data_IF_656436346302
#
_entry.id   IF_656436346302
#
_cell.length_a   1.000
_cell.length_b   1.000
_cell.length_c   1.000
_cell.angle_alpha   90.00
_cell.angle_beta   90.00
_cell.angle_gamma   90.00
#
_symmetry.space_group_name_H-M   'P 1'
#
loop_
_entity.id
_entity.type
_entity.pdbx_description
1 polymer ?
#
# COMPACT_ATOMS: atom_id res chain seq x y z
N UNK A 1 19.30 47.37 64.25
CA UNK A 1 18.55 46.89 63.28
C UNK A 1 19.14 45.65 62.20
N UNK A 2 19.28 44.39 62.77
CA UNK A 2 19.60 43.38 61.64
C UNK A 2 18.87 42.60 60.62
N UNK A 3 19.66 42.95 59.62
CA UNK A 3 19.83 42.34 58.30
C UNK A 3 19.31 41.10 58.43
N UNK A 4 17.97 39.88 58.61
CA UNK A 4 18.06 38.72 58.36
C UNK A 4 18.53 38.53 56.96
N UNK A 5 18.83 37.57 56.21
CA UNK A 5 18.94 36.87 55.11
C UNK A 5 17.72 36.38 54.62
N UNK A 6 17.18 36.35 53.60
CA UNK A 6 16.47 35.45 52.89
C UNK A 6 16.45 34.14 52.61
N UNK A 7 15.90 33.06 52.77
CA UNK A 7 16.27 31.85 52.48
C UNK A 7 16.45 31.91 50.91
N UNK A 8 17.56 31.02 50.70
CA UNK A 8 17.78 30.98 49.03
C UNK A 8 16.83 29.90 48.83
N UNK A 9 15.80 30.56 47.64
CA UNK A 9 15.46 29.86 46.57
C UNK A 9 15.53 28.08 45.93
N UNK A 10 14.84 27.09 46.44
CA UNK A 10 15.36 25.96 45.43
C UNK A 10 15.63 25.89 44.64
N UNK A 11 17.34 25.48 43.86
CA UNK A 11 17.30 24.50 42.43
C UNK A 11 16.58 23.85 42.22
N UNK A 12 15.73 24.12 40.74
CA UNK A 12 14.94 22.92 40.21
C UNK A 12 16.22 21.84 40.50
N UNK A 13 15.43 21.05 40.31
CA UNK A 13 16.15 19.58 40.24
C UNK A 13 16.72 19.90 38.73
N UNK A 14 17.56 19.17 38.06
CA UNK A 14 17.65 18.63 36.65
C UNK A 14 16.62 17.92 36.38
N UNK A 15 16.01 18.19 35.46
CA UNK A 15 15.11 17.61 34.41
C UNK A 15 15.81 15.95 34.15
N UNK A 16 15.23 15.08 34.57
CA UNK A 16 15.70 14.12 34.63
C UNK A 16 16.04 13.83 32.60
N UNK A 17 16.95 13.25 32.23
CA UNK A 17 17.05 12.90 30.68
C UNK A 17 16.28 11.99 29.97
N UNK A 18 15.68 12.09 29.22
CA UNK A 18 14.73 11.41 28.71
C UNK A 18 15.69 10.34 28.33
N UNK A 19 14.23 8.95 28.65
CA UNK A 19 15.60 7.77 27.94
C UNK A 19 16.10 7.54 26.72
N UNK A 20 16.93 6.90 26.47
CA UNK A 20 17.26 6.86 24.90
C UNK A 20 16.57 5.92 24.16
N UNK A 21 16.41 5.58 23.03
CA UNK A 21 15.60 4.87 22.09
C UNK A 21 16.33 5.19 20.90
N UNK A 22 16.88 3.97 20.18
CA UNK A 22 17.24 3.67 18.78
C UNK A 22 16.28 3.65 18.13
N UNK A 23 16.08 4.56 17.40
CA UNK A 23 15.48 4.24 15.73
C UNK A 23 15.80 4.40 14.40
N UNK A 24 15.39 2.72 13.90
CA UNK A 24 15.89 2.58 12.87
C UNK A 24 14.66 2.34 11.67
N UNK A 25 14.58 3.50 10.79
CA UNK A 25 14.38 3.73 9.59
C UNK A 25 14.49 3.02 8.30
N UNK A 26 12.71 2.22 8.09
CA UNK A 26 13.44 1.33 6.53
C UNK A 26 13.39 2.04 5.56
N UNK A 27 14.58 1.84 4.70
CA UNK A 27 14.91 2.58 3.33
C UNK A 27 15.11 1.44 2.03
N UNK A 28 13.85 1.48 0.99
CA UNK A 28 12.51 2.28 1.25
C UNK A 28 11.89 2.21 1.90
N UNK A 29 10.67 3.51 2.14
CA UNK A 29 9.16 3.51 2.55
C UNK A 29 8.39 4.64 2.15
N UNK A 30 7.37 4.79 2.42
CA UNK A 30 6.23 5.47 2.13
C UNK A 30 5.69 5.31 0.45
N UNK A 31 5.47 6.97 0.06
CA UNK A 31 4.84 6.52 -1.12
C UNK A 31 5.75 5.91 -2.11
N UNK A 32 4.77 4.91 -3.09
CA UNK A 32 5.65 4.86 -4.14
C UNK A 32 5.45 5.48 -5.66
N UNK A 33 5.98 4.88 -6.51
CA UNK A 33 5.73 5.75 -7.74
C UNK A 33 4.23 5.32 -8.51
N UNK A 34 3.27 4.81 -8.31
CA UNK A 34 1.96 4.54 -8.79
C UNK A 34 1.14 5.09 -7.71
N UNK A 35 1.16 5.00 -6.05
CA UNK A 35 0.42 6.29 -5.83
C UNK A 35 1.03 7.52 -5.67
N UNK A 36 2.19 8.13 -5.76
CA UNK A 36 2.44 9.19 -6.55
C UNK A 36 1.56 9.94 -7.62
N UNK A 37 1.85 9.04 -9.09
CA UNK A 37 1.12 9.42 -10.04
C UNK A 37 -0.53 9.48 -9.86
N UNK A 38 -0.91 8.56 -9.04
CA UNK A 38 -2.47 8.55 -8.89
C UNK A 38 -3.11 10.00 -7.88
N UNK A 39 -2.13 10.25 -6.78
CA UNK A 39 -2.75 11.76 -6.26
C UNK A 39 -2.31 12.42 -7.39
N UNK A 40 -1.46 12.68 -7.90
CA UNK A 40 -0.81 13.86 -8.82
C UNK A 40 -2.16 14.04 -10.26
N UNK A 41 -3.17 12.97 -10.46
CA UNK A 41 -4.15 12.76 -11.84
C UNK A 41 -4.95 13.43 -11.04
N UNK A 42 -5.07 13.41 -9.58
CA UNK A 42 -6.47 13.76 -8.69
C UNK A 42 -6.18 15.54 -8.95
N UNK A 43 -5.04 15.67 -8.25
CA UNK A 43 -4.82 17.25 -8.33
C UNK A 43 -4.99 18.09 -9.28
N UNK A 44 -4.29 16.84 -10.67
CA UNK A 44 -4.37 17.56 -11.73
C UNK A 44 -5.97 18.11 -12.60
N UNK A 45 -6.63 17.15 -12.30
CA UNK A 45 -8.25 16.80 -12.36
C UNK A 45 -9.18 18.25 -12.08
N UNK A 46 -9.06 18.30 -10.44
CA UNK A 46 -9.16 19.29 -9.93
C UNK A 46 -8.81 20.81 -10.30
N UNK A 47 -8.02 20.70 -10.81
CA UNK A 47 -7.08 22.16 -11.51
C UNK A 47 -7.57 22.30 -12.72
N UNK A 48 -7.36 21.24 -13.74
CA UNK A 48 -8.00 21.87 -15.21
C UNK A 48 -9.81 21.75 -15.19
N UNK A 49 -10.23 20.99 -14.33
CA UNK A 49 -11.84 21.21 -13.95
C UNK A 49 -12.27 21.91 -12.75
N UNK A 50 -11.66 22.36 -12.43
CA UNK A 50 -12.13 22.55 -10.58
C UNK A 50 -13.03 21.74 -10.21
N UNK A 51 -13.35 22.20 -8.82
CA UNK A 51 -13.94 21.19 -8.24
C UNK A 51 -15.84 21.07 -8.43
N UNK A 52 -16.46 20.41 -8.14
CA UNK A 52 -16.00 18.71 -7.60
C UNK A 52 -15.38 17.89 -8.89
N UNK A 53 -14.17 17.09 -8.33
CA UNK A 53 -13.83 16.11 -9.52
C UNK A 53 -14.34 14.62 -7.93
N UNK A 54 -14.94 13.86 -8.95
CA UNK A 54 -14.95 12.34 -8.40
C UNK A 54 -14.55 11.74 -8.25
N UNK A 55 -14.22 11.07 -7.29
CA UNK A 55 -13.14 9.25 -7.56
C UNK A 55 -13.57 8.02 -6.89
N UNK A 56 -14.07 7.49 -7.95
CA UNK A 56 -14.30 6.57 -7.31
C UNK A 56 -13.16 5.20 -7.10
N UNK A 57 -13.81 4.61 -5.24
CA UNK A 57 -13.29 4.65 -4.70
C UNK A 57 -11.89 5.02 -3.68
N UNK A 58 -11.41 4.60 -2.93
CA UNK A 58 -10.27 5.75 -2.31
C UNK A 58 -8.97 5.63 -3.55
N UNK A 59 -8.56 6.74 -3.74
CA UNK A 59 -7.77 6.76 -4.91
C UNK A 59 -6.16 5.98 -4.61
N UNK A 60 -6.65 5.59 -3.18
CA UNK A 60 -5.07 4.60 -2.31
C UNK A 60 -5.75 4.89 -1.08
N UNK A 61 -5.25 3.53 -0.36
CA UNK A 61 -5.53 3.05 0.65
C UNK A 61 -4.78 3.82 2.13
N UNK A 62 -5.42 5.26 1.93
CA UNK A 62 -4.60 6.10 3.26
C UNK A 62 -5.52 7.20 3.11
N UNK A 63 -6.12 7.14 4.70
CA UNK A 63 -7.34 7.97 4.44
C UNK A 63 -6.55 9.50 4.75
N UNK A 64 -5.44 9.55 5.16
CA UNK A 64 -5.07 11.17 5.22
C UNK A 64 -4.89 11.79 4.11
N UNK A 65 -4.50 10.70 3.14
CA UNK A 65 -4.67 11.27 1.65
C UNK A 65 -5.90 11.81 0.85
N UNK A 66 -6.74 10.86 0.94
CA UNK A 66 -8.26 11.11 0.66
C UNK A 66 -8.94 12.07 1.64
N UNK A 67 -8.44 12.69 2.89
CA UNK A 67 -9.52 13.73 3.20
C UNK A 67 -8.19 15.21 3.25
N UNK A 68 -7.09 14.62 2.79
CA UNK A 68 -6.29 15.87 1.58
C UNK A 68 -7.00 15.96 0.51
N UNK A 69 -7.29 14.89 -0.59
CA UNK A 69 -8.02 15.67 -1.65
C UNK A 69 -9.54 16.14 -1.46
N UNK A 70 -10.08 15.55 -0.36
CA UNK A 70 -11.68 16.03 0.11
C UNK A 70 -11.25 17.11 0.34
N UNK A 71 -10.54 17.82 0.89
CA UNK A 71 -10.18 19.15 1.49
C UNK A 71 -9.90 19.85 -0.02
N UNK A 72 -9.31 19.65 -0.84
CA UNK A 72 -9.30 20.08 -2.42
C UNK A 72 -10.50 20.42 -3.32
N UNK A 73 -11.20 19.26 -2.95
CA UNK A 73 -12.53 19.26 -3.32
C UNK A 73 -12.77 18.25 -4.41
N UNK A 74 -12.20 17.38 -4.13
CA UNK A 74 -12.23 15.57 -4.45
C UNK A 74 -13.41 15.37 -3.78
N UNK A 75 -14.21 14.61 -4.28
CA UNK A 75 -15.85 13.75 -3.65
C UNK A 75 -15.69 12.43 -4.17
N UNK A 76 -15.54 11.63 -3.15
CA UNK A 76 -15.27 10.38 -3.12
C UNK A 76 -16.92 9.48 -3.33
N UNK A 77 -16.95 8.44 -4.20
CA UNK A 77 -17.95 7.90 -4.61
C UNK A 77 -17.57 6.06 -4.56
N UNK A 78 -18.85 5.66 -4.49
CA UNK A 78 -18.19 3.67 -4.44
C UNK A 78 -19.09 3.48 -5.79
N UNK A 79 -19.72 4.13 -6.83
CA UNK A 79 -19.97 3.65 -7.97
C UNK A 79 -20.24 4.95 -8.63
N UNK A 80 -19.86 4.41 -10.22
CA UNK A 80 -20.26 5.86 -11.41
C UNK A 80 -21.84 5.68 -11.18
N UNK A 81 -22.80 5.12 -10.61
CA UNK A 81 -24.04 5.91 -10.90
C UNK A 81 -24.16 6.63 -10.10
N UNK A 82 -23.51 7.10 -8.80
CA UNK A 82 -23.31 8.71 -7.90
C UNK A 82 -23.11 9.44 -8.30
N UNK A 83 -22.37 9.44 -9.72
CA UNK A 83 -21.58 10.62 -10.46
C UNK A 83 -22.50 11.48 -11.07
N UNK A 84 -23.05 12.84 -10.92
CA UNK A 84 -23.94 13.33 -11.67
C UNK A 84 -23.07 13.93 -13.49
N UNK A 85 -24.14 13.60 -14.41
CA UNK A 85 -23.80 13.80 -15.68
C UNK A 85 -23.18 14.77 -16.11
N UNK A 86 -21.99 14.56 -16.61
CA UNK A 86 -20.92 16.21 -17.32
C UNK A 86 -19.96 16.29 -15.97
N UNK A 87 -20.13 15.72 -15.05
CA UNK A 87 -18.62 15.73 -14.04
C UNK A 87 -18.02 14.77 -14.47
N UNK A 88 -16.75 15.49 -13.85
CA UNK A 88 -15.33 14.59 -14.39
C UNK A 88 -15.01 13.30 -13.19
N UNK A 89 -15.02 12.07 -13.30
CA UNK A 89 -14.66 10.75 -12.68
C UNK A 89 -13.19 10.48 -12.74
N UNK A 90 -12.44 10.07 -11.64
CA UNK A 90 -11.42 9.35 -11.80
C UNK A 90 -10.93 8.00 -11.05
N UNK A 91 -11.16 7.06 -11.69
CA UNK A 91 -10.47 5.87 -11.58
C UNK A 91 -9.92 5.30 -10.63
N UNK A 92 -9.58 4.39 -9.16
CA UNK A 92 -8.53 4.58 -8.54
C UNK A 92 -7.41 3.79 -8.62
N UNK A 93 -6.47 3.74 -8.05
CA UNK A 93 -4.77 3.53 -8.33
C UNK A 93 -5.03 1.49 -8.96
N UNK A 94 -5.94 1.22 -8.06
CA UNK A 94 -6.39 -0.10 -7.94
C UNK A 94 -6.74 -0.86 -9.31
N UNK A 95 -7.37 0.04 -10.29
CA UNK A 95 -7.75 -0.24 -11.44
C UNK A 95 -9.11 -0.62 -11.64
N UNK A 96 -10.13 -0.87 -12.46
CA UNK A 96 -11.28 -1.43 -12.40
C UNK A 96 -11.01 -1.99 -13.33
N UNK A 97 -12.58 -3.00 -13.03
CA UNK A 97 -13.50 -3.75 -14.00
C UNK A 97 -13.78 -3.07 -15.61
N UNK A 98 -13.58 -3.56 -16.68
CA UNK A 98 -14.40 -2.77 -17.81
C UNK A 98 -15.64 -2.71 -18.28
N UNK A 99 -16.32 -3.22 -17.20
CA UNK A 99 -17.93 -2.68 -16.65
C UNK A 99 -17.96 -1.01 -16.55
N UNK A 100 -16.89 -0.74 -15.27
CA UNK A 100 -16.59 0.68 -15.42
C UNK A 100 -16.34 1.75 -16.23
N UNK A 101 -15.44 1.86 -16.93
CA UNK A 101 -15.59 2.89 -17.75
C UNK A 101 -16.75 2.51 -19.05
N UNK A 102 -17.07 1.15 -18.97
CA UNK A 102 -18.20 0.89 -20.23
C UNK A 102 -19.75 1.75 -19.42
N UNK A 103 -19.77 1.53 -18.46
CA UNK A 103 -21.14 2.47 -17.82
C UNK A 103 -20.60 4.11 -17.43
N UNK A 104 -19.60 4.50 -17.52
CA UNK A 104 -19.43 5.75 -17.57
C UNK A 104 -19.53 6.63 -19.25
N UNK A 105 -18.99 5.96 -20.34
CA UNK A 105 -19.30 6.04 -21.92
C UNK A 105 -20.73 6.13 -21.74
N UNK A 106 -21.35 4.96 -21.13
CA UNK A 106 -23.05 4.35 -21.53
C UNK A 106 -24.17 6.06 -20.92
N UNK A 107 -23.33 6.99 -19.93
CA UNK A 107 -23.98 7.93 -19.08
C UNK A 107 -22.90 8.92 -19.78
N UNK A 108 -22.45 9.03 -20.58
CA UNK A 108 -21.79 10.74 -20.80
C UNK A 108 -20.76 11.32 -20.42
N UNK A 109 -19.97 10.45 -19.04
CA UNK A 109 -19.33 10.71 -17.75
C UNK A 109 -18.07 10.78 -18.49
N UNK A 110 -17.40 11.95 -18.80
CA UNK A 110 -15.69 11.81 -18.21
C UNK A 110 -14.85 11.26 -17.69
N UNK A 111 -14.36 10.57 -18.10
CA UNK A 111 -13.61 9.80 -16.89
C UNK A 111 -11.50 10.11 -17.07
N UNK A 112 -10.96 9.55 -16.23
CA UNK A 112 -9.37 9.48 -16.08
C UNK A 112 -9.13 8.36 -15.40
N UNK A 113 -8.30 7.73 -15.92
CA UNK A 113 -7.65 6.46 -15.23
C UNK A 113 -6.30 6.64 -14.52
N UNK A 114 -6.34 6.62 -13.19
CA UNK A 114 -5.54 6.36 -12.15
C UNK A 114 -4.83 4.65 -11.80
N UNK A 115 -5.08 3.92 -12.44
CA UNK A 115 -4.52 2.83 -12.77
C UNK A 115 -3.50 2.63 -12.72
N UNK A 116 -2.58 2.27 -11.98
CA UNK A 116 -0.88 1.85 -11.62
C UNK A 116 -0.41 1.27 -13.00
N UNK A 117 0.57 1.73 -13.35
CA UNK A 117 1.19 0.74 -14.79
C UNK A 117 1.70 -0.35 -14.70
N UNK A 118 1.58 -0.91 -13.32
CA UNK A 118 1.70 -1.97 -12.90
C UNK A 118 0.93 -2.77 -12.90
N UNK A 119 -0.49 -2.52 -12.00
CA UNK A 119 -1.67 -3.06 -12.15
C UNK A 119 -1.73 -3.28 -14.13
N UNK A 120 -1.69 -2.03 -14.75
CA UNK A 120 -2.25 -2.48 -15.74
C UNK A 120 -1.65 -3.24 -16.68
N UNK A 121 -0.28 -3.83 -16.06
CA UNK A 121 0.93 -4.68 -16.64
C UNK A 121 -0.22 -6.25 -16.52
N UNK A 122 -0.41 -6.56 -15.31
CA UNK A 122 -1.13 -7.71 -14.51
C UNK A 122 -2.37 -7.93 -15.48
N UNK A 123 -3.43 -6.65 -15.75
CA UNK A 123 -4.37 -6.95 -16.57
C UNK A 123 -3.93 -6.91 -18.05
N UNK A 124 -3.21 -6.72 -18.80
CA UNK A 124 -2.67 -7.31 -20.47
C UNK A 124 -2.24 -8.94 -20.14
N UNK A 125 -1.27 -8.69 -18.74
CA UNK A 125 -1.17 -10.03 -19.37
C UNK A 125 -2.45 -11.30 -19.05
N UNK A 126 -3.52 -10.89 -17.87
CA UNK A 126 -4.77 -11.31 -17.95
C UNK A 126 -5.14 -11.72 -19.78
N UNK A 127 -5.23 -10.68 -19.98
CA UNK A 127 -5.78 -10.51 -21.34
C UNK A 127 -5.32 -11.34 -22.68
N UNK A 128 -3.67 -11.61 -22.04
CA UNK A 128 -2.95 -12.42 -23.14
C UNK A 128 -2.90 -14.11 -23.04
N UNK A 129 -3.15 -13.96 -21.73
CA UNK A 129 -3.55 -15.40 -21.27
C UNK A 129 -5.07 -16.29 -21.83
N UNK A 130 -5.90 -15.34 -21.35
CA UNK A 130 -7.74 -15.50 -21.78
C UNK A 130 -7.37 -15.76 -23.78
N UNK A 131 -7.01 -14.70 -24.59
CA UNK A 131 -6.71 -15.17 -25.85
C UNK A 131 -6.19 -16.48 -26.81
N UNK A 132 -5.12 -16.42 -25.60
CA UNK A 132 -4.69 -17.95 -26.13
C UNK A 132 -5.39 -19.12 -25.58
N UNK A 133 -6.58 -19.12 -24.95
CA UNK A 133 -7.20 -19.95 -24.49
C UNK A 133 -7.31 -20.74 -23.00
N UNK A 134 -6.17 -19.91 -22.25
CA UNK A 134 -5.92 -20.51 -20.88
C UNK A 134 -7.05 -20.08 -20.01
N UNK A 135 -6.88 -20.96 -19.21
CA UNK A 135 -7.84 -20.75 -17.77
C UNK A 135 -6.86 -19.86 -16.90
N UNK A 136 -7.12 -18.96 -15.71
CA UNK A 136 -6.10 -18.38 -15.07
C UNK A 136 -6.50 -18.61 -14.08
N UNK A 137 -5.57 -18.64 -12.97
CA UNK A 137 -4.99 -18.60 -11.44
C UNK A 137 -5.03 -17.46 -10.82
N UNK A 138 -5.89 -16.64 -10.78
CA UNK A 138 -5.52 -15.56 -9.89
C UNK A 138 -4.99 -15.65 -8.18
N UNK A 139 -3.64 -15.03 -8.25
CA UNK A 139 -3.43 -15.09 -6.44
C UNK A 139 -3.85 -13.68 -6.25
N UNK A 140 -4.23 -13.41 -4.97
CA UNK A 140 -4.64 -12.76 -4.39
C UNK A 140 -5.88 -13.14 -3.30
N UNK A 141 -5.97 -11.50 -2.90
CA UNK A 141 -7.13 -11.68 -1.70
C UNK A 141 -8.78 -11.29 -2.47
N UNK A 142 -9.67 -12.17 -2.19
CA UNK A 142 -11.20 -11.84 -2.32
C UNK A 142 -11.36 -10.68 -2.07
N UNK A 143 -12.26 -9.46 -2.37
CA UNK A 143 -12.68 -8.29 -1.87
C UNK A 143 -11.57 -7.36 -2.35
N UNK A 144 -10.63 -7.59 -2.02
CA UNK A 144 -9.57 -6.61 -2.62
C UNK A 144 -9.83 -5.65 -4.36
N UNK A 145 -9.80 -4.42 -4.14
CA UNK A 145 -10.22 -3.45 -5.73
C UNK A 145 -9.15 -4.18 -6.76
N UNK A 146 -7.98 -4.23 -6.67
CA UNK A 146 -6.98 -4.72 -7.46
C UNK A 146 -7.76 -6.24 -8.48
N UNK A 147 -7.71 -7.03 -7.16
CA UNK A 147 -8.02 -8.59 -7.83
C UNK A 147 -9.53 -8.69 -8.64
N UNK A 148 -10.65 -7.45 -8.09
CA UNK A 148 -11.83 -7.42 -8.55
C UNK A 148 -11.47 -6.84 -9.85
N UNK A 149 -11.13 -5.31 -10.03
CA UNK A 149 -10.51 -4.68 -11.44
C UNK A 149 -9.91 -5.72 -12.41
N UNK A 150 -8.80 -6.86 -11.70
CA UNK A 150 -8.02 -7.78 -12.80
C UNK A 150 -8.92 -9.00 -13.30
N UNK A 151 -9.85 -9.58 -12.00
CA UNK A 151 -10.49 -10.52 -12.52
C UNK A 151 -11.68 -9.87 -13.42
N UNK A 152 -12.46 -8.48 -13.08
CA UNK A 152 -13.33 -7.74 -14.39
C UNK A 152 -12.60 -7.45 -16.10
N UNK A 153 -11.42 -7.83 -16.14
CA UNK A 153 -10.81 -7.76 -17.45
C UNK A 153 -11.43 -8.85 -18.21
N UNK A 154 -11.97 -10.02 -17.68
CA UNK A 154 -12.56 -11.03 -18.71
C UNK A 154 -13.60 -11.41 -18.04
N UNK A 155 -14.24 -12.47 -19.10
CA UNK A 155 -15.37 -12.69 -19.15
C UNK A 155 -15.39 -13.67 -17.41
N UNK A 156 -16.91 -13.78 -16.82
CA UNK A 156 -16.64 -14.80 -15.59
C UNK A 156 -16.38 -15.79 -15.87
N UNK A 157 -16.04 -16.70 -15.22
CA UNK A 157 -15.84 -18.01 -15.55
C UNK A 157 -14.10 -18.58 -16.16
N UNK A 158 -13.49 -16.82 -16.47
CA UNK A 158 -12.12 -17.35 -17.47
C UNK A 158 -11.17 -17.45 -16.25
N UNK A 159 -11.01 -16.53 -15.03
CA UNK A 159 -10.07 -17.11 -13.94
C UNK A 159 -10.97 -17.78 -12.34
N UNK A 160 -9.89 -17.94 -12.05
CA UNK A 160 -10.09 -18.85 -10.15
C UNK A 160 -9.60 -18.24 -9.52
N UNK A 161 -9.90 -17.59 -8.52
CA UNK A 161 -9.02 -16.99 -7.68
C UNK A 161 -8.38 -18.14 -6.32
N UNK A 162 -6.75 -17.93 -5.61
CA UNK A 162 -6.65 -18.81 -4.98
C UNK A 162 -5.48 -17.94 -4.40
N UNK A 163 -6.12 -17.83 -2.46
CA UNK A 163 -6.22 -17.05 -1.64
C UNK A 163 -4.64 -17.49 -0.72
N UNK A 164 -4.48 -18.89 -0.70
CA UNK A 164 -3.72 -19.68 0.07
C UNK A 164 -2.87 -20.65 -0.64
N UNK A 165 -1.76 -21.35 0.18
CA UNK A 165 -1.04 -22.56 -0.40
C UNK A 165 -2.03 -23.59 -0.31
N UNK A 166 -3.35 -23.67 0.59
CA UNK A 166 -4.42 -24.64 0.99
C UNK A 166 -5.08 -24.73 -0.37
N UNK A 167 -5.72 -23.45 -0.54
CA UNK A 167 -6.16 -23.27 -1.69
C UNK A 167 -5.97 -24.04 -3.21
N UNK A 168 -4.36 -23.80 -3.05
CA UNK A 168 -3.25 -23.78 -3.91
C UNK A 168 -3.15 -25.64 -3.94
N UNK A 169 -3.44 -26.50 -2.96
CA UNK A 169 -3.09 -27.71 -3.23
C UNK A 169 -4.74 -28.30 -3.45
N UNK A 170 -5.54 -27.65 -3.26
CA UNK A 170 -6.74 -28.35 -3.64
C UNK A 170 -7.42 -28.05 -4.89
N UNK A 171 -7.00 -26.74 -5.40
CA UNK A 171 -8.15 -25.74 -7.03
C UNK A 171 -8.07 -26.52 -7.82
N UNK A 172 -9.53 -27.11 -8.66
CA UNK A 172 -9.54 -27.66 -9.90
C UNK A 172 -10.14 -27.00 -11.33
N UNK A 173 -8.52 -26.62 -11.64
CA UNK A 173 -9.59 -25.50 -12.35
C UNK A 173 -10.08 -26.01 -13.89
N UNK A 174 -10.04 -25.69 -14.80
CA UNK A 174 -10.45 -26.25 -16.16
C UNK A 174 -9.00 -25.63 -16.77
N UNK A 175 -8.59 -27.26 -17.22
CA UNK A 175 -6.77 -26.83 -17.74
C UNK A 175 -7.23 -27.74 -19.44
N UNK A 176 -8.35 -27.99 -20.00
CA UNK A 176 -8.31 -28.19 -21.05
C UNK A 176 -7.76 -27.99 -22.30
N UNK A 177 -7.26 -26.57 -22.43
CA UNK A 177 -6.43 -25.27 -23.02
C UNK A 177 -5.19 -24.85 -22.33
N UNK A 178 -5.03 -25.83 -21.41
CA UNK A 178 -3.69 -25.56 -20.46
C UNK A 178 -3.65 -23.48 -19.25
N UNK A 179 -3.33 -23.87 -18.70
CA UNK A 179 -3.23 -23.16 -17.52
C UNK A 179 -2.36 -21.75 -17.22
N UNK A 180 -2.62 -20.86 -16.94
CA UNK A 180 -1.81 -19.53 -16.54
C UNK A 180 -2.07 -19.01 -14.82
N UNK A 181 -0.86 -18.20 -14.50
CA UNK A 181 -1.40 -17.80 -13.33
C UNK A 181 -1.04 -16.67 -13.20
N UNK A 182 -1.65 -15.46 -12.65
CA UNK A 182 -1.47 -14.08 -12.48
C UNK A 182 -1.34 -13.57 -10.80
N UNK A 183 -0.37 -12.53 -10.34
CA UNK A 183 -0.40 -12.05 -8.93
C UNK A 183 -1.27 -10.92 -8.99
N UNK A 184 -1.81 -10.33 -7.85
CA UNK A 184 -2.32 -9.27 -6.95
C UNK A 184 -0.56 -8.85 -6.82
N UNK A 185 -0.26 -7.22 -6.86
CA UNK A 185 0.87 -6.62 -6.99
C UNK A 185 1.33 -6.21 -5.74
N UNK A 186 0.38 -6.51 -4.75
CA UNK A 186 0.94 -5.83 -3.12
C UNK A 186 0.80 -7.30 -2.00
N UNK A 187 1.28 -8.53 -2.54
CA UNK A 187 1.14 -9.51 -2.14
C UNK A 187 2.65 -9.81 -1.31
N UNK A 188 2.59 -10.80 0.00
CA UNK A 188 3.91 -11.71 0.38
C UNK A 188 4.50 -12.28 -0.61
N UNK A 189 6.25 -11.56 -0.80
CA UNK A 189 6.91 -12.20 -1.72
C UNK A 189 6.99 -14.04 -1.69
N UNK A 190 6.99 -14.02 -0.19
CA UNK A 190 7.46 -15.77 0.30
C UNK A 190 6.01 -16.16 0.31
N UNK A 191 4.70 -16.19 0.98
CA UNK A 191 3.90 -16.56 0.70
C UNK A 191 3.13 -16.86 -1.08
N UNK A 192 3.73 -15.84 -1.70
CA UNK A 192 3.37 -16.18 -3.03
C UNK A 192 4.49 -17.17 -3.71
N UNK A 193 5.72 -16.86 -3.39
CA UNK A 193 6.48 -18.19 -3.66
C UNK A 193 5.77 -19.47 -3.75
N UNK A 194 5.57 -19.81 -2.13
CA UNK A 194 5.06 -20.86 -2.10
C UNK A 194 3.92 -21.15 -3.14
N UNK A 195 2.66 -20.65 -2.96
CA UNK A 195 1.51 -20.83 -3.52
C UNK A 195 2.02 -20.87 -5.02
N UNK A 196 2.77 -20.22 -5.84
CA UNK A 196 3.30 -20.32 -7.15
C UNK A 196 4.07 -21.92 -7.12
N UNK A 197 4.84 -22.32 -6.19
CA UNK A 197 5.97 -23.87 -6.05
C UNK A 197 4.45 -24.68 -6.26
N UNK A 198 3.58 -24.76 -5.25
CA UNK A 198 2.56 -25.90 -5.53
C UNK A 198 1.68 -26.08 -6.78
N UNK A 199 1.39 -24.94 -7.01
CA UNK A 199 1.07 -24.49 -8.05
C UNK A 199 1.68 -24.95 -9.98
N UNK A 200 2.59 -24.99 -9.60
CA UNK A 200 4.15 -25.46 -10.75
C UNK A 200 4.04 -27.23 -10.65
N UNK A 201 3.96 -27.89 -8.94
CA UNK A 201 4.27 -29.22 -8.71
C UNK A 201 2.48 -29.71 -9.01
N UNK A 202 1.60 -28.71 -9.04
CA UNK A 202 0.27 -29.67 -9.47
C UNK A 202 0.05 -29.92 -10.81
N UNK A 203 0.66 -28.70 -11.67
CA UNK A 203 0.44 -28.34 -13.34
C UNK A 203 1.78 -27.86 -13.90
N UNK A 204 2.77 -28.89 -14.63
CA UNK A 204 3.88 -28.75 -14.77
C UNK A 204 4.15 -27.60 -15.96
N UNK A 205 3.08 -27.44 -16.57
CA UNK A 205 2.91 -26.35 -17.96
C UNK A 205 2.49 -25.24 -17.44
N UNK A 206 1.97 -24.77 -16.41
CA UNK A 206 1.14 -23.58 -15.82
C UNK A 206 2.31 -22.58 -16.62
N UNK A 207 1.67 -21.79 -17.49
CA UNK A 207 2.63 -20.37 -17.12
C UNK A 207 2.04 -19.13 -16.45
N UNK A 208 3.99 -18.50 -16.22
CA UNK A 208 3.42 -17.76 -15.48
C UNK A 208 3.98 -16.62 -15.97
N UNK A 209 3.73 -15.07 -15.59
CA UNK A 209 4.10 -13.77 -16.32
C UNK A 209 5.66 -13.56 -16.67
N UNK A 210 5.24 -13.01 -17.33
CA UNK A 210 6.72 -13.00 -18.11
C UNK A 210 7.76 -12.10 -17.43
N UNK A 211 7.26 -11.32 -16.55
CA UNK A 211 8.37 -11.19 -15.28
C UNK A 211 7.57 -10.55 -13.87
N UNK A 212 7.74 -10.78 -12.92
CA UNK A 212 6.94 -10.90 -11.23
C UNK A 212 6.02 -9.80 -11.17
N UNK A 213 4.78 -10.07 -11.04
CA UNK A 213 3.22 -9.08 -10.85
C UNK A 213 3.42 -8.78 -9.53
N UNK A 214 4.35 -9.16 -8.42
CA UNK A 214 4.71 -8.35 -7.26
C UNK A 214 5.50 -7.05 -7.79
N UNK A 215 4.84 -5.78 -7.52
CA UNK A 215 5.52 -4.45 -8.02
C UNK A 215 6.97 -4.48 -6.96
N UNK A 216 7.91 -4.04 -7.66
CA UNK A 216 8.80 -3.25 -7.29
C UNK A 216 8.78 -2.48 -5.92
N UNK A 217 8.05 -2.27 -5.60
CA UNK A 217 7.80 -1.16 -4.45
C UNK A 217 7.17 -2.03 -3.36
N UNK A 218 6.40 -3.12 -3.63
CA UNK A 218 6.30 -4.27 -2.78
C UNK A 218 7.02 -5.17 -2.44
N UNK A 219 8.28 -5.39 -3.24
CA UNK A 219 9.59 -5.82 -3.05
C UNK A 219 10.41 -5.12 -2.53
N UNK A 220 10.55 -4.01 -2.40
CA UNK A 220 11.93 -3.10 -2.15
C UNK A 220 11.49 -2.99 -0.31
N UNK A 221 9.87 -2.92 -0.81
CA UNK A 221 9.74 -2.26 1.11
C UNK A 221 9.34 -3.57 2.06
N UNK A 222 9.43 -4.67 1.54
CA UNK A 222 9.33 -5.60 2.26
C UNK A 222 11.13 -6.24 2.82
N UNK A 223 11.99 -6.34 1.76
CA UNK A 223 13.14 -6.47 1.85
C UNK A 223 13.98 -5.31 2.99
N UNK A 224 13.22 -4.16 2.95
CA UNK A 224 13.69 -2.87 3.86
C UNK A 224 13.41 -3.26 5.25
N UNK A 225 11.99 -3.99 5.38
CA UNK A 225 11.16 -4.67 6.78
C UNK A 225 12.39 -5.55 6.85
N UNK A 226 12.61 -6.73 6.28
CA UNK A 226 13.27 -7.60 7.05
C UNK A 226 14.79 -7.54 7.61
N UNK A 227 15.00 -6.31 6.87
CA UNK A 227 16.63 -5.68 6.81
C UNK A 227 16.07 -5.06 8.64
N UNK A 228 15.69 -4.25 8.90
CA UNK A 228 15.07 -3.54 10.12
C UNK A 228 14.74 -4.64 11.36
N UNK A 229 14.05 -5.66 10.81
CA UNK A 229 13.29 -6.08 11.77
C UNK A 229 14.26 -7.08 12.56
N UNK A 230 15.60 -7.40 11.58
CA UNK A 230 16.73 -8.22 12.34
C UNK A 230 17.22 -7.38 13.68
N UNK A 231 16.99 -5.93 13.78
CA UNK A 231 17.86 -5.14 14.54
C UNK A 231 16.77 -4.97 15.49
N UNK A 232 15.71 -4.55 15.95
CA UNK A 232 14.32 -4.00 16.31
C UNK A 232 14.15 -5.39 17.23
N UNK A 233 13.47 -4.50 18.81
CA UNK A 233 12.84 -5.04 19.35
C UNK A 233 10.94 -5.03 18.98
N UNK A 234 11.32 -3.91 18.28
CA UNK A 234 9.43 -3.51 17.51
C UNK A 234 9.59 -2.87 16.60
N UNK A 235 8.61 -3.50 15.51
CA UNK A 235 9.09 -2.77 14.20
C UNK A 235 7.15 -2.23 14.27
N UNK A 236 7.20 -1.03 13.78
CA UNK A 236 6.07 0.16 13.60
C UNK A 236 5.73 0.35 12.22
N UNK A 237 5.05 -0.35 11.52
CA UNK A 237 4.56 0.29 10.30
C UNK A 237 3.26 1.38 10.47
N UNK A 238 3.46 2.21 9.33
CA UNK A 238 2.51 3.33 9.45
C UNK A 238 1.94 2.92 7.94
N UNK A 239 0.48 2.66 7.85
CA UNK A 239 -0.56 2.46 7.40
C UNK A 239 -1.57 2.39 7.67
N UNK A 240 -2.73 2.32 6.33
CA UNK A 240 -4.16 1.46 6.78
C UNK A 240 -4.46 0.35 6.68
N UNK A 241 -5.38 0.13 7.90
CA UNK A 241 -5.66 -1.62 8.06
C UNK A 241 -6.12 -2.06 6.30
N UNK A 242 -6.65 -1.22 5.78
CA UNK A 242 -7.25 -1.83 4.13
C UNK A 242 -6.19 -1.80 3.30
N UNK A 243 -5.03 -1.11 3.69
CA UNK A 243 -3.50 -1.74 2.26
C UNK A 243 -3.60 -2.92 2.80
N UNK A 244 -3.40 -3.64 1.69
CA UNK A 244 -2.22 -5.15 1.89
C UNK A 244 -1.23 -4.71 1.99
N UNK A 245 -0.56 -4.11 1.14
CA UNK A 245 1.03 -3.52 1.32
C UNK A 245 1.22 -3.21 2.82
N UNK A 246 0.53 -2.62 3.68
CA UNK A 246 1.08 -2.01 4.68
C UNK A 246 0.66 -3.61 5.76
N UNK A 247 -0.18 -4.44 5.45
CA UNK A 247 -0.81 -5.68 6.37
C UNK A 247 0.77 -6.48 5.89
N UNK A 248 0.93 -5.99 4.56
CA UNK A 248 1.91 -7.44 4.43
C UNK A 248 3.82 -6.94 5.23
N UNK A 249 3.86 -5.49 4.95
CA UNK A 249 5.05 -5.43 5.98
C UNK A 249 5.04 -5.55 7.31
N UNK A 250 4.08 -5.26 8.38
CA UNK A 250 3.68 -6.20 9.34
C UNK A 250 4.03 -7.32 9.68
N UNK A 251 3.34 -8.18 8.82
CA UNK A 251 3.64 -9.61 8.46
C UNK A 251 5.10 -10.12 8.25
N UNK A 252 5.52 -9.35 7.38
CA UNK A 252 7.18 -9.53 7.14
C UNK A 252 7.98 -9.58 8.33
N UNK A 253 7.19 -8.55 8.66
CA UNK A 253 8.54 -8.63 10.60
C UNK A 253 8.01 -9.31 11.30
N UNK A 254 7.22 -9.79 11.65
CA UNK A 254 6.29 -11.08 12.74
C UNK A 254 6.95 -11.93 12.05
N UNK A 255 6.89 -12.43 11.03
CA UNK A 255 7.59 -13.87 10.27
C UNK A 255 9.31 -13.63 10.71
N UNK A 256 9.81 -12.59 10.29
CA UNK A 256 11.60 -12.29 11.16
C UNK A 256 11.48 -12.67 12.67
N UNK A 257 10.17 -13.17 13.33
CA UNK A 257 10.62 -13.09 14.56
C UNK A 257 10.59 -11.66 15.46
N UNK A 258 10.42 -10.82 14.91
CA UNK A 258 10.09 -9.73 15.80
C UNK A 258 8.61 -8.55 15.79
N UNK A 259 8.13 -8.58 16.90
CA UNK A 259 6.93 -7.93 17.08
C UNK A 259 6.76 -6.63 16.52
N UNK A 260 5.54 -6.72 15.77
CA UNK A 260 5.44 -5.54 14.80
C UNK A 260 3.69 -5.17 15.16
N UNK A 261 3.52 -4.20 15.08
CA UNK A 261 2.43 -3.39 14.64
C UNK A 261 1.48 -2.10 13.49
N UNK A 262 0.81 -2.03 12.95
CA UNK A 262 -0.09 -0.82 11.97
C UNK A 262 -0.13 -0.15 12.95
N UNK A 263 0.20 0.95 12.29
CA UNK A 263 -0.92 2.02 12.94
C UNK A 263 -0.95 3.14 11.97
N UNK A 264 -2.47 3.31 11.98
CA UNK A 264 -2.64 4.45 10.53
C UNK A 264 -1.79 6.06 10.80
N UNK A 265 -1.67 6.72 11.96
CA UNK A 265 -1.27 7.84 12.41
C UNK A 265 -0.37 7.38 13.71
N UNK A 266 0.47 8.81 14.03
CA UNK A 266 1.02 8.71 15.37
C UNK A 266 0.27 8.64 16.18
N UNK A 267 -1.19 9.55 16.26
CA UNK A 267 -1.94 9.54 17.16
C UNK A 267 -2.30 8.16 18.11
N UNK A 268 -2.16 7.06 16.70
CA UNK A 268 -2.65 5.29 17.45
C UNK A 268 -1.34 5.30 18.04
N UNK A 269 -0.40 5.49 18.75
CA UNK A 269 0.80 5.43 19.04
C UNK A 269 0.06 4.82 20.96
N UNK A 270 -0.21 3.93 21.32
CA UNK A 270 0.15 3.32 22.99
C UNK A 270 1.19 3.21 23.06
N UNK A 271 1.66 3.64 24.22
CA UNK A 271 3.14 3.97 24.78
C UNK A 271 3.11 2.88 25.48
N UNK A 272 2.22 2.05 25.59
CA UNK A 272 2.37 0.87 26.33
C UNK A 272 3.17 -0.35 25.10
N UNK A 273 2.95 -0.13 24.21
CA UNK A 273 3.55 -0.85 23.11
C UNK A 273 5.40 -1.16 23.12
N UNK A 274 5.52 0.46 23.70
CA UNK A 274 7.74 0.95 24.06
C UNK A 274 7.90 0.33 25.37
N UNK A 275 7.06 -0.43 26.05
CA UNK A 275 7.84 -1.22 27.41
C UNK A 275 8.70 -1.61 27.11
N UNK A 276 10.13 -1.33 27.79
CA UNK A 276 11.34 -2.12 27.59
C UNK A 276 11.56 -2.40 25.40
N UNK A 277 11.21 -1.48 25.06
CA UNK A 277 12.10 -1.46 23.52
C UNK A 277 12.87 -0.54 23.86
N UNK A 278 14.06 -0.61 23.05
CA UNK A 278 15.14 0.16 22.83
C UNK A 278 15.82 0.19 21.63
N UNK A 279 15.39 -0.56 20.33
CA UNK A 279 15.12 -0.34 19.43
C UNK A 279 14.33 -0.57 18.62
N UNK A 280 13.53 0.96 18.08
CA UNK A 280 12.66 0.96 17.58
C UNK A 280 12.55 0.75 15.68
N UNK A 281 12.34 -0.20 14.93
CA UNK A 281 12.20 -0.52 13.71
C UNK A 281 10.67 0.90 12.97
N UNK A 282 11.00 1.23 11.87
CA UNK A 282 9.80 2.15 11.27
C UNK A 282 10.02 2.01 10.27
N UNK A 283 8.85 1.49 9.48
CA UNK A 283 8.41 1.34 8.02
C UNK A 283 7.21 2.40 7.85
N UNK A 284 6.76 2.86 6.49
CA UNK A 284 5.56 3.02 6.13
C UNK A 284 5.33 2.04 4.75
N UNK A 285 4.00 2.25 4.36
CA UNK A 285 3.71 1.49 3.45
C UNK A 285 3.39 2.05 2.35
N UNK A 286 2.98 1.51 1.12
CA UNK A 286 3.56 2.63 0.05
C UNK A 286 2.33 3.28 -0.56
N UNK A 287 0.88 3.65 0.01
CA UNK A 287 0.55 4.63 0.61
C UNK A 287 0.15 5.51 1.49
N UNK A 288 1.18 5.65 2.38
CA UNK A 288 0.99 6.21 3.30
C UNK A 288 2.25 7.07 3.30
N UNK A 289 2.07 8.73 3.58
CA UNK A 289 3.30 9.81 3.24
C UNK A 289 3.80 9.72 4.21
N UNK A 290 5.15 10.42 4.10
CA UNK A 290 6.21 10.55 5.28
C UNK A 290 6.24 11.60 6.21
N UNK A 291 5.17 12.43 6.05
CA UNK A 291 4.73 13.34 7.08
C UNK A 291 4.56 12.25 8.06
N UNK A 292 3.58 11.33 8.28
CA UNK A 292 2.98 10.39 9.19
C UNK A 292 4.24 9.83 10.14
N UNK A 293 5.22 9.61 9.27
CA UNK A 293 6.52 8.90 10.12
C UNK A 293 7.14 10.23 11.06
N UNK A 294 7.58 11.30 10.03
CA UNK A 294 7.61 12.61 11.06
C UNK A 294 6.86 12.76 11.94
N UNK A 295 5.44 12.45 12.02
CA UNK A 295 4.96 13.03 12.98
C UNK A 295 5.22 12.27 14.16
N UNK A 296 5.15 10.94 13.72
CA UNK A 296 5.44 9.52 14.54
C UNK A 296 6.77 10.02 15.80
N UNK A 297 7.91 10.48 14.64
CA UNK A 297 9.45 11.00 15.48
C UNK A 297 8.56 11.77 16.09
N UNK A 298 8.01 13.04 16.02
CA UNK A 298 8.13 14.42 16.80
C UNK A 298 7.37 13.76 18.07
N UNK A 299 6.66 12.73 18.33
CA UNK A 299 5.80 12.26 19.10
C UNK A 299 6.33 11.48 19.99
N UNK A 300 7.10 10.72 19.99
CA UNK A 300 8.39 10.08 20.21
C UNK A 300 9.34 10.67 20.60
N UNK A 301 10.01 12.41 20.46
CA UNK A 301 10.52 12.93 20.80
C UNK A 301 9.80 13.82 22.13
N UNK A 302 8.75 13.78 22.48
CA UNK A 302 8.79 13.92 23.79
C UNK A 302 8.43 13.12 25.18
N UNK A 303 9.41 12.03 24.77
CA UNK A 303 9.02 11.16 25.88
C UNK A 303 10.24 10.22 25.94
N UNK A 304 11.42 10.42 24.48
CA UNK A 304 12.51 9.74 24.64
C UNK A 304 13.71 10.57 23.62
N UNK A 305 14.71 10.36 24.65
CA UNK A 305 16.29 11.20 23.55
C UNK A 305 16.68 9.95 22.16
N UNK A 306 16.01 10.33 21.29
CA UNK A 306 16.16 9.34 19.85
C UNK A 306 17.25 9.73 19.00
N UNK A 307 18.15 8.50 18.94
CA UNK A 307 19.08 8.62 18.14
C UNK A 307 18.54 7.99 16.71
N UNK A 308 18.55 8.54 15.74
CA UNK A 308 17.57 8.22 14.69
C UNK A 308 18.53 7.96 13.10
N UNK A 309 18.58 6.04 12.55
CA UNK A 309 19.52 6.28 11.31
C UNK A 309 18.29 5.48 10.84
N UNK A 310 18.94 5.12 9.20
CA UNK A 310 18.31 4.48 8.00
C UNK A 310 18.80 3.30 7.84
N UNK A 311 18.20 2.62 7.64
CA UNK A 311 19.06 1.02 6.98
C UNK A 311 18.25 1.23 5.43
N UNK A 312 18.64 1.52 4.27
CA UNK A 312 18.46 1.92 3.00
C UNK A 312 19.37 0.41 2.14
N UNK A 313 18.10 -0.36 1.61
CA UNK A 313 18.70 -1.48 0.89
C UNK A 313 18.53 -1.19 -0.73
N UNK A 314 17.51 -0.48 -0.99
CA UNK A 314 17.71 -0.32 -2.44
C UNK A 314 17.42 1.35 -2.78
N UNK A 315 18.04 1.77 -3.47
CA UNK A 315 17.34 3.29 -4.02
C UNK A 315 16.15 3.06 -5.00
N UNK A 316 15.04 4.05 -5.45
CA UNK A 316 14.29 3.57 -6.13
C UNK A 316 14.14 5.12 -7.09
N UNK A 317 14.23 5.05 -8.31
CA UNK A 317 14.59 6.00 -9.43
C UNK A 317 13.03 5.66 -10.40
N UNK A 318 12.10 5.02 -10.06
CA UNK A 318 10.89 4.94 -10.92
C UNK A 318 9.89 6.21 -10.89
N UNK A 319 9.82 6.59 -11.81
CA UNK A 319 8.73 7.60 -12.29
C UNK A 319 8.08 7.32 -13.23
N UNK A 320 6.58 7.61 -12.64
CA UNK A 320 5.49 7.27 -14.29
C UNK A 320 4.88 8.51 -14.38
N UNK A 321 5.06 8.47 -16.07
CA UNK A 321 3.93 9.89 -16.69
C UNK A 321 2.73 9.78 -16.25
N UNK A 322 1.66 10.99 -16.52
CA UNK A 322 0.45 11.47 -16.47
C UNK A 322 -0.26 11.11 -17.46
N UNK A 323 -1.53 10.40 -17.23
CA UNK A 323 -1.85 10.04 -18.86
C UNK A 323 -1.72 11.09 -19.49
N UNK A 324 -2.16 11.01 -20.82
CA UNK A 324 -2.12 12.17 -21.97
C UNK A 324 -2.82 13.41 -22.04
N UNK A 325 -4.01 13.10 -21.67
CA UNK A 325 -5.50 14.14 -21.43
C UNK A 325 -4.31 15.16 -20.15
N UNK A 326 -3.66 14.67 -19.54
CA UNK A 326 -3.06 15.64 -18.17
C UNK A 326 -1.95 15.85 -18.52
N UNK A 327 -1.15 15.00 -19.47
CA UNK A 327 0.30 15.01 -19.69
C UNK A 327 0.69 17.26 -20.48
#
# INVERSE_FOLDING_TARGET
MADSPMPDSPIPAPRSALPPLRVLLAGPRGFCAGVDRAIRIVEEALRRHGAPVYVRHEIVHNRTVVEALERQGAVFVEEVAEVPEGAPVVFSAHGVPKSVPAEAVARGISWLDATCPLVSKVHREAERHSAAGRHILMIGHAGHPEVIGTMGQLAPGAMTLVQTAEEARTVMPDSANGLAFITQTTLSVDDTAEVVAILRSRFPDIRGPKSEDICYATTNRQAAVKAIAAESDLVIVIGSANSSNSQRLREVAERAGTRAVLLPTAVALEWSLLSGVTRLGISAGASAPELLVDQLLERLREHYALDVSERRVVEEDVVFKLPAPLA
#
